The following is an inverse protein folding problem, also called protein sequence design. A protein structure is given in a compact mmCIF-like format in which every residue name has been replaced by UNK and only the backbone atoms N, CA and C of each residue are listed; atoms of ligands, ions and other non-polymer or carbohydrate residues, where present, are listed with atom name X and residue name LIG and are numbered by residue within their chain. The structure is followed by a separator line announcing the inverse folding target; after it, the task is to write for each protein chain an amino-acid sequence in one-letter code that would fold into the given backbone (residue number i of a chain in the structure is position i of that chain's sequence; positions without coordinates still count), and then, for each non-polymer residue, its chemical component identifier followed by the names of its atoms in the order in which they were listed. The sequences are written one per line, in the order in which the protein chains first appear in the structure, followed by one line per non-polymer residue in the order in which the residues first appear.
data_IF_696078497986
#
_entry.id   IF_696078497986
#
_cell.length_a   1.000
_cell.length_b   1.000
_cell.length_c   1.000
_cell.angle_alpha   90.00
_cell.angle_beta   90.00
_cell.angle_gamma   90.00
#
_symmetry.space_group_name_H-M   'P 1'
#
loop_
_entity.id
_entity.type
_entity.pdbx_description
1 polymer ?
#
# COMPACT_ATOMS: atom_id res chain seq x y z
N UNK A 1 49.49 41.83 -2.14
CA UNK A 1 49.42 40.56 -2.64
C UNK A 1 48.33 39.48 -1.96
N UNK A 2 49.21 39.41 -0.60
CA UNK A 2 48.22 38.42 0.30
C UNK A 2 46.79 38.51 0.74
N UNK A 3 46.06 39.45 0.86
CA UNK A 3 45.20 39.95 1.51
C UNK A 3 43.85 39.42 0.00
N UNK A 4 43.95 39.51 -1.27
CA UNK A 4 43.24 39.12 -1.97
C UNK A 4 42.79 37.51 -1.91
N UNK A 5 44.24 36.70 -1.87
CA UNK A 5 44.28 35.11 -1.94
C UNK A 5 43.07 34.83 -0.51
N UNK A 6 43.24 35.41 0.52
CA UNK A 6 42.85 35.60 2.09
C UNK A 6 41.34 35.01 1.75
N UNK A 7 40.70 36.43 1.23
CA UNK A 7 39.18 36.56 0.64
C UNK A 7 38.87 35.98 0.24
N UNK A 8 39.31 35.22 -1.27
CA UNK A 8 39.07 34.31 -1.91
C UNK A 8 38.85 32.70 -1.28
N UNK A 9 40.04 32.36 -0.60
CA UNK A 9 39.67 31.33 0.05
C UNK A 9 38.96 30.93 1.03
N UNK A 10 38.52 31.96 1.96
CA UNK A 10 37.25 32.07 2.77
C UNK A 10 35.93 32.02 1.62
N UNK A 11 35.40 32.54 0.82
CA UNK A 11 34.33 32.48 0.21
C UNK A 11 34.27 31.27 -0.60
N UNK A 12 35.55 30.34 -1.19
CA UNK A 12 35.32 28.93 -1.48
C UNK A 12 34.88 28.02 -0.68
N UNK A 13 35.52 28.58 0.53
CA UNK A 13 35.09 27.82 1.71
C UNK A 13 33.46 27.53 2.48
N UNK A 14 32.83 28.66 2.45
CA UNK A 14 31.89 29.34 2.26
C UNK A 14 30.98 28.24 1.61
N UNK A 15 31.03 28.21 0.08
CA UNK A 15 30.30 27.90 -0.97
C UNK A 15 30.19 26.18 -0.78
N UNK A 16 31.56 25.86 -0.45
CA UNK A 16 31.53 24.10 -0.30
C UNK A 16 30.72 23.75 0.64
N UNK A 17 30.96 24.82 2.25
CA UNK A 17 30.41 24.31 3.36
C UNK A 17 28.94 24.44 3.33
N UNK A 18 28.27 25.41 2.19
CA UNK A 18 26.58 25.62 1.69
C UNK A 18 26.04 24.56 0.87
N UNK A 19 27.23 23.60 0.01
CA UNK A 19 26.80 22.59 -0.87
C UNK A 19 26.54 21.74 -0.43
N UNK A 20 27.77 21.07 0.97
CA UNK A 20 27.45 20.34 1.70
C UNK A 20 25.99 20.27 2.62
N UNK A 21 25.88 21.23 3.02
CA UNK A 21 24.60 21.04 4.16
C UNK A 21 23.45 21.04 3.28
N UNK A 22 23.42 21.97 1.81
CA UNK A 22 22.39 21.50 0.98
C UNK A 22 22.16 20.29 0.80
N UNK A 23 23.22 19.57 0.35
CA UNK A 23 23.50 18.12 -0.15
C UNK A 23 22.73 17.15 0.99
N UNK A 24 23.11 17.35 2.32
CA UNK A 24 23.08 16.81 3.87
C UNK A 24 21.93 16.79 3.92
N UNK A 25 21.39 17.89 3.76
CA UNK A 25 19.38 18.16 3.77
C UNK A 25 18.85 17.70 2.43
N UNK A 26 19.14 17.67 1.84
CA UNK A 26 18.56 17.30 0.58
C UNK A 26 18.65 15.04 0.48
N UNK A 27 19.66 14.59 0.98
CA UNK A 27 19.66 13.38 1.48
C UNK A 27 19.08 12.93 2.41
N UNK A 28 18.65 13.93 3.70
CA UNK A 28 18.03 13.40 4.67
C UNK A 28 16.63 13.59 4.51
N UNK A 29 16.15 14.09 3.57
CA UNK A 29 14.64 14.59 2.82
C UNK A 29 14.74 13.25 2.46
N UNK A 30 15.07 12.93 1.86
CA UNK A 30 14.88 11.71 0.43
C UNK A 30 15.24 10.38 1.10
N UNK A 31 16.10 10.25 2.21
CA UNK A 31 15.91 8.93 3.07
C UNK A 31 14.69 8.54 4.37
N UNK A 32 14.29 10.25 4.47
CA UNK A 32 12.90 10.09 5.66
C UNK A 32 11.58 10.19 4.65
N UNK A 33 11.89 10.41 3.36
CA UNK A 33 10.36 10.21 1.89
C UNK A 33 10.12 9.03 1.77
N UNK A 34 11.55 7.92 1.13
CA UNK A 34 11.24 6.13 1.20
C UNK A 34 12.03 5.65 1.98
N UNK A 35 10.97 4.68 1.63
CA UNK A 35 11.98 3.38 2.71
C UNK A 35 11.15 1.87 1.90
N UNK A 36 12.53 1.19 2.12
CA UNK A 36 12.81 -0.04 1.09
C UNK A 36 11.27 -1.21 2.68
N UNK A 37 11.39 -2.06 1.97
CA UNK A 37 10.14 -2.96 2.54
C UNK A 37 10.53 -4.08 1.47
N UNK A 38 10.49 -5.36 2.24
CA UNK A 38 10.77 -6.96 1.92
C UNK A 38 9.26 -7.48 1.71
N UNK A 39 8.93 -8.33 1.03
CA UNK A 39 7.44 -9.00 0.46
C UNK A 39 7.93 -10.16 1.14
N UNK A 40 7.45 -10.35 2.24
CA UNK A 40 7.20 -11.56 2.66
C UNK A 40 6.27 -12.85 2.37
N UNK A 41 5.42 -12.29 1.54
CA UNK A 41 4.31 -13.74 1.22
C UNK A 41 3.55 -13.44 -0.12
N UNK A 42 3.22 -14.48 -0.79
CA UNK A 42 3.02 -14.55 -2.15
C UNK A 42 1.45 -13.97 -2.45
N UNK A 43 0.90 -12.98 -1.66
CA UNK A 43 -0.33 -12.74 -1.84
C UNK A 43 -0.26 -11.51 -2.46
N UNK A 44 0.67 -11.03 -3.21
CA UNK A 44 1.00 -10.36 -4.32
C UNK A 44 1.20 -10.59 -5.61
N UNK A 45 1.49 -12.20 -5.67
CA UNK A 45 1.82 -12.11 -6.83
C UNK A 45 0.65 -12.70 -8.11
N UNK A 46 0.81 -12.15 -9.16
CA UNK A 46 2.51 -12.15 -9.73
C UNK A 46 2.98 -11.11 -9.63
N UNK A 47 2.43 -9.64 -9.20
CA UNK A 47 2.61 -8.49 -9.19
C UNK A 47 4.23 -8.32 -8.65
N UNK A 48 4.21 -8.59 -7.52
CA UNK A 48 5.33 -8.68 -6.60
C UNK A 48 5.45 -10.17 -5.54
N UNK A 49 6.62 -10.46 -5.84
CA UNK A 49 7.16 -11.74 -5.68
C UNK A 49 7.49 -11.98 -4.29
N UNK A 50 7.67 -13.26 -3.62
CA UNK A 50 8.13 -13.43 -2.18
C UNK A 50 9.68 -13.02 -1.84
N UNK A 51 10.12 -11.92 -0.93
CA UNK A 51 11.67 -11.79 -1.12
C UNK A 51 12.24 -10.87 -1.99
N UNK A 52 11.24 -10.25 -2.78
CA UNK A 52 11.07 -8.77 -3.61
C UNK A 52 11.27 -7.74 -3.04
N UNK A 53 11.72 -6.68 -3.18
CA UNK A 53 12.53 -5.47 -2.39
C UNK A 53 11.50 -4.00 -3.39
N UNK A 54 10.95 -3.56 -2.46
CA UNK A 54 10.18 -2.52 -2.92
C UNK A 54 10.23 -0.82 -2.02
N UNK A 55 10.04 0.24 -3.26
CA UNK A 55 10.08 1.60 -2.61
C UNK A 55 9.05 1.92 -2.45
N UNK A 56 9.07 2.47 -1.01
CA UNK A 56 7.67 3.12 -0.69
C UNK A 56 7.63 4.47 -0.01
N UNK A 57 6.79 5.27 -0.90
CA UNK A 57 6.81 7.21 -0.77
C UNK A 57 5.65 6.77 0.32
N UNK A 58 6.63 7.80 1.23
CA UNK A 58 6.04 8.01 3.00
C UNK A 58 5.59 9.37 2.59
N UNK A 59 5.79 10.28 1.86
CA UNK A 59 5.71 11.77 2.29
C UNK A 59 4.39 12.32 1.38
N UNK A 60 3.89 11.57 0.60
CA UNK A 60 2.71 11.42 -0.23
C UNK A 60 1.41 11.44 1.05
N UNK A 61 1.43 10.31 1.34
CA UNK A 61 0.25 10.26 2.65
C UNK A 61 0.53 11.39 3.87
N UNK A 62 1.58 11.78 4.29
CA UNK A 62 1.64 12.75 5.23
C UNK A 62 1.38 14.17 4.64
N UNK A 63 1.82 14.23 3.52
CA UNK A 63 1.25 15.67 3.04
C UNK A 63 -0.68 16.05 2.10
N UNK A 64 -1.31 15.06 2.78
CA UNK A 64 -2.54 14.42 2.38
C UNK A 64 -3.09 14.07 0.76
N UNK A 65 -1.84 13.32 0.49
CA UNK A 65 -2.53 12.49 -0.73
C UNK A 65 -3.01 11.31 -0.14
N UNK A 66 -4.41 10.77 -0.90
CA UNK A 66 -4.96 10.08 -0.51
C UNK A 66 -4.25 8.94 -2.09
N UNK A 67 -4.59 7.29 -1.27
CA UNK A 67 -4.67 6.19 -1.82
C UNK A 67 -5.35 6.26 -2.84
N UNK A 68 -5.09 5.67 -3.98
CA UNK A 68 -6.52 5.67 -5.41
C UNK A 68 -6.32 4.26 -5.41
N UNK A 69 -7.45 4.22 -6.44
CA UNK A 69 -7.97 2.94 -6.64
C UNK A 69 -7.04 2.47 -8.11
N UNK A 70 -5.85 0.95 -7.41
CA UNK A 70 -5.39 1.18 -8.31
C UNK A 70 -3.41 0.93 -7.83
N UNK A 71 -3.64 2.02 -6.90
CA UNK A 71 -2.49 1.90 -6.31
C UNK A 71 -1.65 0.69 -5.41
N UNK A 72 -0.83 0.06 -5.15
CA UNK A 72 -0.13 -0.52 -3.96
C UNK A 72 0.05 -0.04 -2.93
N UNK A 73 -0.17 -0.42 -1.75
CA UNK A 73 0.24 0.24 -0.49
C UNK A 73 0.28 -0.54 0.80
N UNK A 74 1.57 -0.26 1.68
CA UNK A 74 2.05 -0.29 2.67
C UNK A 74 1.26 -0.14 3.77
N UNK A 75 0.69 -0.90 5.05
CA UNK A 75 -0.40 0.01 5.50
C UNK A 75 -0.01 -0.83 7.19
N UNK A 76 -0.48 -0.39 8.16
CA UNK A 76 -1.03 -1.60 9.60
C UNK A 76 -2.61 -2.25 9.78
N UNK A 77 -2.37 -3.15 8.68
CA UNK A 77 -4.24 -3.96 9.08
C UNK A 77 -4.70 -4.32 10.60
N UNK A 78 -5.76 -4.09 10.71
CA UNK A 78 -6.23 -3.83 12.14
C UNK A 78 -6.12 -5.64 12.91
N UNK A 79 -6.56 -5.31 13.93
CA UNK A 79 -6.37 -6.86 14.35
C UNK A 79 -6.98 -7.94 14.38
N UNK A 80 -6.76 -8.93 14.21
CA UNK A 80 -6.99 -10.04 13.41
C UNK A 80 -7.13 -10.71 12.00
N UNK A 81 -6.63 -9.55 11.77
CA UNK A 81 -6.12 -9.49 10.21
C UNK A 81 -5.63 -10.76 9.39
N UNK A 82 -4.59 -11.54 10.25
CA UNK A 82 -4.02 -12.89 9.96
C UNK A 82 -5.03 -13.88 10.24
N UNK A 83 -5.98 -13.24 10.54
CA UNK A 83 -6.51 -14.46 10.90
C UNK A 83 -8.16 -14.64 10.30
N UNK A 84 -8.31 -13.41 9.14
CA UNK A 84 -8.96 -13.33 8.77
C UNK A 84 -10.57 -12.96 9.27
N UNK A 85 -10.16 -11.97 10.61
CA UNK A 85 -11.24 -12.09 11.80
C UNK A 85 -12.21 -10.45 10.96
N UNK A 86 -13.19 -10.43 10.66
CA UNK A 86 -14.11 -9.38 10.65
C UNK A 86 -14.73 -8.91 11.77
N UNK A 87 -15.03 -7.76 12.38
CA UNK A 87 -15.55 -6.97 13.22
C UNK A 87 -17.34 -7.25 13.12
N UNK A 88 -17.97 -7.44 12.01
CA UNK A 88 -19.42 -7.80 12.01
C UNK A 88 -19.63 -9.05 11.72
N UNK A 89 -20.35 -9.71 12.16
CA UNK A 89 -20.81 -11.10 12.51
C UNK A 89 -21.84 -11.49 10.80
N UNK A 90 -22.48 -10.22 10.75
CA UNK A 90 -23.13 -10.43 9.59
C UNK A 90 -22.24 -9.89 7.90
N UNK A 91 -21.21 -10.11 8.13
CA UNK A 91 -20.20 -9.74 6.66
C UNK A 91 -19.17 -10.77 7.43
N UNK A 92 -18.06 -10.69 5.95
CA UNK A 92 -16.76 -11.53 5.98
C UNK A 92 -17.01 -12.91 5.88
N UNK A 93 -16.30 -13.48 6.06
CA UNK A 93 -16.10 -15.16 5.72
C UNK A 93 -17.24 -16.34 5.89
N UNK A 94 -17.47 -16.65 5.17
CA UNK A 94 -18.84 -17.92 5.20
C UNK A 94 -20.14 -17.55 4.77
N UNK A 95 -20.48 -15.65 4.69
CA UNK A 95 -21.10 -14.74 3.91
C UNK A 95 -21.33 -14.42 2.75
N UNK A 96 -22.45 -13.76 1.96
CA UNK A 96 -22.60 -13.69 1.08
C UNK A 96 -22.15 -11.84 0.53
N UNK A 97 -21.58 -11.72 2.13
CA UNK A 97 -20.93 -9.96 1.76
C UNK A 97 -19.40 -10.33 2.07
N UNK A 98 -18.36 -9.17 1.73
CA UNK A 98 -17.04 -8.66 2.11
C UNK A 98 -17.82 -8.12 3.51
N UNK A 99 -16.37 -8.29 4.56
CA UNK A 99 -15.74 -8.02 5.51
C UNK A 99 -16.43 -5.97 5.63
N UNK A 100 -17.80 -5.65 6.39
CA UNK A 100 -18.18 -4.51 5.85
C UNK A 100 -17.53 -3.42 7.52
N UNK A 101 -16.90 -3.66 8.17
CA UNK A 101 -16.20 -3.59 9.74
C UNK A 101 -15.23 -4.23 9.88
N UNK A 102 -13.77 -2.89 10.25
CA UNK A 102 -12.51 -3.90 10.68
C UNK A 102 -12.98 -4.10 12.13
N UNK A 103 -12.23 -5.04 12.94
CA UNK A 103 -12.13 -4.82 14.01
C UNK A 103 -11.02 -3.70 15.14
N UNK A 104 -11.51 -3.29 15.81
CA UNK A 104 -10.59 -2.36 16.50
C UNK A 104 -9.33 -3.00 16.50
N UNK A 105 -7.74 -1.98 17.12
CA UNK A 105 -7.24 -2.53 17.50
C UNK A 105 -5.71 -2.40 16.03
N UNK A 106 -4.93 -2.41 16.68
CA UNK A 106 -3.66 -2.58 15.44
C UNK A 106 -3.18 -3.96 15.57
N UNK A 107 -2.94 -4.58 14.09
CA UNK A 107 -1.67 -6.14 14.06
C UNK A 107 -0.74 -5.27 14.04
N UNK A 108 0.82 -6.32 14.50
CA UNK A 108 1.78 -5.64 14.72
C UNK A 108 2.83 -5.60 13.70
N UNK A 109 2.44 -6.72 12.52
CA UNK A 109 3.03 -6.49 10.73
C UNK A 109 2.15 -5.71 10.32
N UNK A 110 3.26 -5.31 9.40
CA UNK A 110 2.68 -4.87 8.08
C UNK A 110 2.25 -4.84 6.94
N UNK A 111 1.40 -4.98 6.22
CA UNK A 111 0.86 -5.79 5.01
C UNK A 111 1.03 -4.78 3.50
N UNK A 112 0.87 -5.66 2.82
CA UNK A 112 0.93 -5.31 1.36
C UNK A 112 -0.19 -5.40 0.43
N UNK A 113 -0.79 -4.31 0.17
CA UNK A 113 -1.86 -4.86 -0.95
C UNK A 113 -2.39 -3.82 -1.42
N UNK A 114 -3.05 -4.09 -2.77
CA UNK A 114 -3.78 -3.07 -3.78
C UNK A 114 -5.20 -2.63 -3.75
N UNK A 115 -5.51 -1.15 -3.16
CA UNK A 115 -6.44 -0.07 -3.09
C UNK A 115 -7.70 -0.58 -4.99
N UNK A 116 -8.83 -1.13 -4.06
CA UNK A 116 -9.45 -1.49 -5.22
C UNK A 116 -11.39 -1.05 -5.22
N UNK A 117 -11.13 -0.24 -4.18
CA UNK A 117 -12.29 1.16 -3.70
C UNK A 117 -11.57 1.70 -2.82
N UNK A 118 -12.87 2.86 -2.51
CA UNK A 118 -12.26 4.04 -1.93
C UNK A 118 -13.39 4.68 -1.19
N UNK A 119 -13.42 5.25 -0.52
CA UNK A 119 -14.33 6.14 0.55
C UNK A 119 -15.71 6.81 -0.45
N UNK A 120 -16.79 6.06 -0.34
CA UNK A 120 -18.46 6.29 -0.87
C UNK A 120 -18.51 5.29 -1.76
N UNK A 121 -17.50 4.62 -2.61
CA UNK A 121 -17.69 3.55 -3.63
C UNK A 121 -18.46 2.37 -3.04
N UNK A 122 -18.77 1.13 -3.46
CA UNK A 122 -19.72 -0.04 -3.46
C UNK A 122 -18.88 -0.52 -4.01
N UNK A 123 -18.73 -2.08 -2.91
CA UNK A 123 -17.85 -3.32 -3.87
C UNK A 123 -18.54 -4.39 -3.14
N UNK A 124 -18.64 -5.30 -4.28
CA UNK A 124 -19.01 -6.81 -4.24
C UNK A 124 -17.86 -7.25 -4.91
N UNK A 125 -17.76 -8.46 -4.94
CA UNK A 125 -16.82 -9.60 -5.38
C UNK A 125 -17.49 -10.94 -6.06
N UNK A 126 -16.93 -11.03 -7.39
CA UNK A 126 -17.21 -12.21 -8.14
C UNK A 126 -16.14 -13.11 -8.86
N UNK A 127 -15.77 -14.27 -8.40
CA UNK A 127 -14.96 -14.81 -9.20
C UNK A 127 -13.70 -14.03 -8.54
N UNK A 128 -13.46 -13.66 -7.72
CA UNK A 128 -12.21 -12.88 -6.81
C UNK A 128 -12.06 -11.85 -7.78
N UNK A 129 -12.67 -11.11 -8.75
CA UNK A 129 -12.76 -9.85 -9.10
C UNK A 129 -13.44 -8.88 -8.74
N UNK A 130 -13.16 -7.54 -8.21
CA UNK A 130 -13.86 -6.69 -7.67
C UNK A 130 -14.70 -6.21 -8.57
N UNK A 131 -15.77 -5.68 -7.92
CA UNK A 131 -16.98 -5.20 -9.19
C UNK A 131 -17.77 -4.05 -7.86
N UNK A 132 -16.84 -2.67 -8.63
CA UNK A 132 -16.86 -1.59 -7.97
C UNK A 132 -18.03 -0.62 -8.76
N UNK A 133 -18.82 0.20 -7.65
CA UNK A 133 -19.73 0.70 -8.40
C UNK A 133 -20.73 -0.09 -9.67
N UNK A 134 -21.09 -1.64 -9.32
CA UNK A 134 -21.92 -2.16 -9.95
C UNK A 134 -21.09 -3.02 -11.34
N UNK A 135 -19.88 -2.21 -11.32
CA UNK A 135 -18.94 -2.59 -12.63
C UNK A 135 -17.78 -3.33 -12.83
N UNK A 136 -17.76 -4.48 -12.97
CA UNK A 136 -16.58 -5.96 -13.01
C UNK A 136 -15.45 -5.11 -13.42
N UNK A 137 -14.43 -4.59 -12.22
CA UNK A 137 -12.77 -4.14 -12.95
C UNK A 137 -12.09 -4.66 -13.77
N UNK A 138 -11.39 -3.94 -14.42
CA UNK A 138 -10.14 -4.57 -15.35
C UNK A 138 -9.00 -4.90 -14.34
N UNK A 139 -8.64 -6.54 -14.48
CA UNK A 139 -7.87 -6.65 -13.40
C UNK A 139 -6.97 -7.97 -14.29
N UNK A 140 -5.68 -6.95 -15.34
CA UNK A 140 -5.25 -7.75 -15.95
C UNK A 140 -3.90 -8.70 -15.11
N UNK A 141 -3.88 -7.83 -13.95
CA UNK A 141 -2.79 -8.25 -13.16
C UNK A 141 -3.12 -9.29 -12.29
N UNK A 142 -3.98 -9.92 -12.12
CA UNK A 142 -4.23 -10.56 -10.66
C UNK A 142 -4.23 -11.81 -11.38
N UNK A 143 -3.84 -13.28 -10.06
CA UNK A 143 -3.96 -14.45 -10.06
C UNK A 143 -5.15 -14.75 -9.50
N UNK A 144 -5.88 -15.27 -10.39
CA UNK A 144 -7.70 -15.79 -10.38
C UNK A 144 -7.73 -16.19 -9.57
N UNK A 145 -9.25 -16.43 -8.39
CA UNK A 145 -9.15 -17.49 -6.97
C UNK A 145 -9.84 -18.27 -7.44
N UNK A 146 -9.13 -19.57 -7.64
CA UNK A 146 -9.32 -21.23 -7.75
C UNK A 146 -10.01 -21.58 -7.67
N UNK A 147 -11.41 -20.58 -7.14
CA UNK A 147 -12.61 -21.33 -6.58
C UNK A 147 -12.73 -21.42 -5.16
N UNK A 148 -14.28 -21.72 -4.53
CA UNK A 148 -14.33 -21.84 -2.92
C UNK A 148 -15.20 -20.56 -2.18
N UNK A 149 -15.35 -20.40 -1.18
CA UNK A 149 -15.86 -19.15 -0.40
C UNK A 149 -15.17 -18.44 -0.20
N UNK A 150 -13.94 -17.90 -0.68
CA UNK A 150 -13.29 -16.69 -0.42
C UNK A 150 -13.23 -15.96 -1.46
N UNK A 151 -14.05 -16.51 -2.63
CA UNK A 151 -14.11 -15.82 -4.01
C UNK A 151 -15.23 -15.01 -4.40
N UNK A 152 -16.12 -15.54 -4.06
CA UNK A 152 -17.51 -14.48 -3.89
C UNK A 152 -18.01 -13.87 -2.89
N UNK A 153 -18.24 -12.93 -3.53
CA UNK A 153 -19.37 -11.75 -2.12
C UNK A 153 -20.00 -11.39 -2.88
N UNK A 154 -21.44 -11.70 -3.21
CA UNK A 154 -22.02 -11.04 -4.34
C UNK A 154 -22.81 -9.66 -3.91
N UNK A 155 -22.91 -9.86 -2.78
CA UNK A 155 -23.84 -8.30 -2.26
C UNK A 155 -22.70 -7.59 -1.41
N UNK A 156 -23.32 -6.53 -2.08
CA UNK A 156 -22.34 -5.31 -1.62
C UNK A 156 -22.38 -4.62 -0.90
N UNK A 157 -20.90 -3.43 -0.27
CA UNK A 157 -21.13 -3.18 1.17
C UNK A 157 -20.49 -1.72 0.30
N UNK A 158 -21.23 -0.65 1.26
CA UNK A 158 -20.40 0.29 1.03
C UNK A 158 -18.92 1.20 1.67
N UNK A 159 -18.28 1.36 1.05
CA UNK A 159 -16.90 1.85 1.78
C UNK A 159 -16.67 3.06 2.16
N UNK A 160 -16.80 3.16 3.60
CA UNK A 160 -17.09 4.36 4.72
C UNK A 160 -16.21 5.68 4.12
N UNK A 161 -16.32 6.67 4.23
CA UNK A 161 -15.53 7.90 3.92
C UNK A 161 -14.64 7.75 4.53
N UNK A 162 -13.09 8.04 4.40
CA UNK A 162 -11.69 8.33 4.59
C UNK A 162 -11.37 6.58 4.80
N UNK A 163 -12.22 5.87 4.49
CA UNK A 163 -11.49 4.46 4.53
C UNK A 163 -11.10 3.90 2.40
N UNK A 164 -10.37 2.65 2.12
CA UNK A 164 -10.17 2.19 1.17
C UNK A 164 -10.03 0.82 1.40
N UNK A 165 -11.07 0.02 0.35
CA UNK A 165 -10.85 -1.33 0.27
C UNK A 165 -9.87 -2.24 0.04
N UNK A 166 -8.84 -2.98 0.29
CA UNK A 166 -7.83 -3.56 -0.24
C UNK A 166 -7.83 -4.94 -0.70
N UNK A 167 -7.21 -5.60 -1.70
CA UNK A 167 -7.11 -6.84 -2.14
C UNK A 167 -5.69 -7.11 -2.39
N UNK A 168 -5.23 -8.27 -2.44
CA UNK A 168 -3.98 -8.48 -2.51
C UNK A 168 -3.96 -9.60 -4.34
N UNK A 169 -3.13 -9.39 -5.44
CA UNK A 169 -3.32 -9.35 -6.19
C UNK A 169 -3.66 -10.71 -6.81
N UNK A 170 -2.92 -12.12 -5.62
CA UNK A 170 -3.23 -13.35 -5.87
C UNK A 170 -4.32 -13.64 -4.85
N UNK A 171 -5.33 -13.76 -5.76
CA UNK A 171 -6.99 -13.61 -5.14
C UNK A 171 -7.38 -14.56 -4.17
N UNK A 172 -6.92 -16.15 -4.40
CA UNK A 172 -6.72 -17.21 -4.04
C UNK A 172 -5.75 -17.11 -2.89
N UNK A 173 -5.26 -16.74 -2.02
CA UNK A 173 -4.47 -16.08 -1.21
C UNK A 173 -3.74 -15.38 -0.78
N UNK A 174 -4.88 -14.71 -0.56
CA UNK A 174 -4.51 -13.59 0.22
C UNK A 174 -5.77 -12.82 1.28
N UNK A 175 -5.13 -13.09 2.74
CA UNK A 175 -6.28 -12.20 3.92
C UNK A 175 -6.26 -10.56 3.36
N UNK A 176 -6.94 -10.31 3.06
CA UNK A 176 -7.38 -8.72 2.80
C UNK A 176 -8.59 -8.26 3.39
N UNK A 177 -9.27 -6.74 2.83
CA UNK A 177 -10.34 -6.63 3.39
C UNK A 177 -11.54 -7.12 3.24
N UNK A 178 -11.83 -8.37 1.85
CA UNK A 178 -12.75 -8.84 2.37
C UNK A 178 -13.31 -10.36 3.51
N UNK A 179 -11.96 -10.33 4.39
CA UNK A 179 -12.23 -10.71 5.70
C UNK A 179 -12.31 -10.29 6.93
N UNK A 180 -11.56 -9.01 6.60
CA UNK A 180 -11.39 -7.79 7.85
C UNK A 180 -11.30 -6.57 7.67
N UNK A 181 -12.22 -6.17 6.47
CA UNK A 181 -13.12 -5.39 5.99
C UNK A 181 -12.00 -4.00 5.72
N UNK A 182 -13.02 -3.08 5.37
CA UNK A 182 -12.47 -1.49 4.67
C UNK A 182 -11.22 -1.15 5.81
N UNK A 183 -9.99 -0.47 5.36
CA UNK A 183 -8.74 0.16 5.89
C UNK A 183 -8.89 1.90 6.27
N UNK A 184 -8.82 2.00 7.15
CA UNK A 184 -8.95 3.48 7.01
C UNK A 184 -7.79 4.57 6.40
N UNK A 185 -7.90 5.57 6.14
CA UNK A 185 -6.56 5.58 5.26
C UNK A 185 -5.33 6.30 6.28
N UNK A 186 -5.65 6.93 7.23
CA UNK A 186 -5.05 7.25 8.07
C UNK A 186 -3.99 5.87 8.77
N UNK A 187 -4.19 5.29 8.43
CA UNK A 187 -3.37 3.85 8.97
C UNK A 187 -2.03 3.24 7.56
N UNK A 188 -2.50 3.70 6.57
CA UNK A 188 -1.82 3.56 5.29
C UNK A 188 0.09 4.18 5.21
N UNK A 189 1.05 3.35 5.21
CA UNK A 189 2.37 4.09 5.73
C UNK A 189 2.35 4.62 4.54
N UNK A 190 2.42 4.17 3.07
CA UNK A 190 2.58 4.92 1.82
C UNK A 190 2.88 4.01 0.63
N UNK A 191 2.59 4.02 -0.33
CA UNK A 191 2.24 3.92 -1.63
C UNK A 191 3.95 3.05 -2.00
N UNK A 192 3.67 1.59 -3.06
CA UNK A 192 4.95 1.41 -3.28
C UNK A 192 5.19 1.12 -4.64
N UNK A 193 5.92 2.37 -5.35
CA UNK A 193 6.64 2.53 -6.71
C UNK A 193 7.11 2.01 -7.31
N UNK A 194 8.11 1.73 -6.95
CA UNK A 194 8.82 1.04 -7.48
C UNK A 194 10.03 -0.43 -7.01
N UNK A 195 9.84 -1.64 -7.44
CA UNK A 195 11.09 -2.59 -6.83
C UNK A 195 12.29 -2.73 -7.36
N UNK A 196 13.24 -2.64 -6.39
CA UNK A 196 14.46 -2.80 -6.84
C UNK A 196 15.59 -3.64 -6.57
N UNK A 197 14.93 -4.96 -5.71
CA UNK A 197 15.67 -6.22 -5.98
C UNK A 197 14.26 -6.81 -6.46
N UNK A 198 15.10 -8.23 -6.93
CA UNK A 198 16.29 -8.70 -7.77
C UNK A 198 16.52 -7.67 -8.60
N UNK A 199 17.53 -8.01 -9.43
CA UNK A 199 17.95 -7.00 -10.69
C UNK A 199 17.06 -7.19 -12.04
N UNK A 200 16.79 -8.47 -11.92
CA UNK A 200 15.79 -8.64 -12.92
C UNK A 200 14.31 -8.48 -12.96
N UNK A 201 14.06 -7.46 -11.88
CA UNK A 201 12.29 -7.24 -11.53
C UNK A 201 12.77 -5.71 -11.36
N UNK A 202 13.63 -5.27 -11.97
CA UNK A 202 13.43 -3.36 -11.91
C UNK A 202 13.08 -2.89 -12.14
N UNK A 203 11.69 -2.04 -11.67
CA UNK A 203 10.29 -1.30 -12.43
C UNK A 203 9.68 -0.71 -11.82
N UNK A 204 8.76 -0.30 -11.78
CA UNK A 204 7.67 0.34 -11.28
C UNK A 204 6.14 -1.12 -10.75
N UNK A 205 5.37 -0.65 -9.66
CA UNK A 205 4.74 -1.92 -9.21
C UNK A 205 3.49 -1.19 -9.46
#
# INVERSE_FOLDING_TARGET
MGHLRRARRSRLFELVFMVIVALGLAFSVEALAVKPYRIPSGSMEPTLKVGQRVLVNRIGHRLGTHPRVGDVVVFRPPAGADAGTCGDRNSGEGTPRPCSRPRPGLHSETFIKRVVAEGGDTIAIRNGRAVRNGRVAQEPFIRPCGGGTGCDFPEPIRVPDGYVFLMGDNRGASDDSRYWGPLPVSRVIGEAFASYWPPSRLGGV
#
